data_IF_789263822657
#
_entry.id   IF_789263822657
#
_cell.length_a   1.000
_cell.length_b   1.000
_cell.length_c   1.000
_cell.angle_alpha   90.00
_cell.angle_beta   90.00
_cell.angle_gamma   90.00
#
_symmetry.space_group_name_H-M   'P 1'
#
loop_
_entity.id
_entity.type
_entity.pdbx_description
1 polymer ?
#
# COMPACT_ATOMS: atom_id res chain seq x y z
N UNK A 1 12.98 -0.05 -3.82
CA UNK A 1 14.43 -1.27 -3.54
C UNK A 1 14.07 -1.89 -2.59
N UNK A 2 13.06 -2.85 -2.73
CA UNK A 2 12.27 -4.33 -2.59
C UNK A 2 12.11 -5.25 -3.03
N UNK A 3 11.37 -6.30 -2.63
CA UNK A 3 11.41 -7.63 -3.29
C UNK A 3 10.35 -8.44 -2.83
N UNK A 4 9.16 -8.64 -4.13
CA UNK A 4 8.05 -9.80 -3.55
C UNK A 4 8.78 -10.89 -3.32
N UNK A 5 7.81 -11.47 -2.19
CA UNK A 5 7.95 -12.52 -1.14
C UNK A 5 7.39 -13.69 -1.71
N UNK A 6 8.37 -14.49 -2.49
CA UNK A 6 8.20 -15.71 -3.32
C UNK A 6 8.56 -17.02 -3.16
N UNK A 7 9.89 -17.16 -1.94
CA UNK A 7 10.14 -18.13 -1.09
C UNK A 7 9.62 -18.50 0.30
N UNK A 8 9.79 -19.82 1.04
CA UNK A 8 9.73 -19.79 2.23
C UNK A 8 10.81 -18.95 2.90
N UNK A 9 12.04 -19.34 2.54
CA UNK A 9 13.05 -18.45 3.28
C UNK A 9 12.87 -16.47 2.74
N UNK A 10 12.06 -16.14 2.42
CA UNK A 10 11.57 -14.78 2.14
C UNK A 10 10.04 -14.81 3.10
N UNK A 11 9.61 -15.75 3.16
CA UNK A 11 8.38 -15.62 3.68
C UNK A 11 8.83 -15.65 5.33
N UNK A 12 9.33 -16.47 5.78
CA UNK A 12 10.13 -16.46 6.98
C UNK A 12 11.05 -14.97 7.62
N UNK A 13 11.67 -14.18 6.55
CA UNK A 13 12.28 -13.09 6.94
C UNK A 13 11.34 -12.44 7.00
N UNK A 14 10.25 -12.29 6.13
CA UNK A 14 8.92 -11.25 6.08
C UNK A 14 8.60 -11.38 7.64
N UNK A 15 7.81 -12.62 8.14
CA UNK A 15 7.34 -12.96 9.23
C UNK A 15 8.46 -12.04 10.38
N UNK A 16 9.74 -12.92 10.69
CA UNK A 16 10.03 -12.30 11.94
C UNK A 16 10.18 -11.10 11.94
N UNK A 17 10.34 -9.74 10.90
CA UNK A 17 10.09 -8.44 10.84
C UNK A 17 8.90 -8.28 11.39
N UNK A 18 7.84 -8.69 10.74
CA UNK A 18 6.34 -8.12 11.25
C UNK A 18 6.29 -8.64 12.62
N UNK A 19 6.60 -9.69 12.91
CA UNK A 19 6.22 -10.21 14.09
C UNK A 19 7.22 -9.62 15.21
N UNK A 20 8.45 -9.20 15.14
CA UNK A 20 9.38 -8.53 16.17
C UNK A 20 8.34 -6.93 16.26
N UNK A 21 7.54 -6.57 15.28
CA UNK A 21 6.92 -5.13 15.17
C UNK A 21 6.01 -5.29 16.43
N UNK A 22 4.63 -6.73 15.76
CA UNK A 22 3.77 -7.00 16.91
C UNK A 22 4.46 -7.13 18.23
N UNK A 23 5.19 -7.83 18.76
CA UNK A 23 5.71 -8.02 19.88
C UNK A 23 6.11 -6.62 20.66
N UNK A 24 6.66 -5.82 19.89
CA UNK A 24 7.09 -4.46 20.75
C UNK A 24 6.27 -3.87 20.59
N UNK A 25 5.02 -3.86 19.92
CA UNK A 25 3.95 -2.85 20.60
C UNK A 25 2.44 -3.52 20.94
N UNK A 26 2.54 -5.09 21.19
CA UNK A 26 1.95 -5.63 22.23
C UNK A 26 0.99 -5.86 21.60
N UNK A 27 0.83 -6.21 19.74
CA UNK A 27 0.21 -6.87 18.91
C UNK A 27 -0.26 -8.21 19.09
N UNK A 28 -1.71 -8.51 18.53
CA UNK A 28 -1.63 -9.83 17.97
C UNK A 28 -0.80 -10.34 16.85
N UNK A 29 -0.62 -11.23 16.47
CA UNK A 29 -0.43 -12.12 15.22
C UNK A 29 -1.36 -12.22 14.70
N UNK A 30 -2.06 -12.09 13.85
CA UNK A 30 -2.88 -12.34 12.96
C UNK A 30 -2.43 -13.59 12.20
N UNK A 31 -2.84 -14.28 11.61
CA UNK A 31 -2.76 -15.15 10.50
C UNK A 31 -2.28 -14.54 9.16
N UNK A 32 -0.84 -15.34 8.75
CA UNK A 32 -1.00 -14.65 7.21
C UNK A 32 -2.21 -15.20 5.86
N UNK A 33 -2.51 -13.68 5.41
CA UNK A 33 -3.43 -14.22 4.39
C UNK A 33 -3.24 -14.92 3.43
N UNK A 34 -3.46 -16.79 2.55
CA UNK A 34 -3.27 -17.54 1.82
C UNK A 34 -3.06 -17.14 0.09
N UNK A 35 -3.94 -15.62 0.31
CA UNK A 35 -4.23 -14.87 -0.99
C UNK A 35 -3.46 -13.57 -1.18
N UNK A 36 -2.49 -13.54 0.18
CA UNK A 36 -1.80 -11.99 0.45
C UNK A 36 -0.34 -12.64 -0.87
N UNK A 37 -0.59 -10.85 -1.48
CA UNK A 37 1.19 -10.72 -1.93
C UNK A 37 1.89 -9.40 -1.05
N UNK A 38 2.71 -10.50 -0.70
CA UNK A 38 3.74 -9.51 0.17
C UNK A 38 4.65 -9.32 -0.06
N UNK A 39 5.44 -8.00 0.10
CA UNK A 39 6.61 -7.30 0.15
C UNK A 39 7.69 -6.86 0.79
N UNK A 40 8.65 -7.18 0.84
CA UNK A 40 10.08 -6.77 1.90
C UNK A 40 10.39 -5.91 1.30
N UNK A 41 10.81 -4.73 1.95
CA UNK A 41 11.94 -3.46 2.25
C UNK A 41 13.22 -4.17 2.14
N UNK A 42 14.46 -3.20 1.52
CA UNK A 42 15.76 -3.29 1.94
C UNK A 42 16.59 -2.71 1.85
N UNK A 43 17.15 -3.14 3.00
CA UNK A 43 18.35 -1.48 3.28
C UNK A 43 19.16 -1.38 1.94
N UNK A 44 19.54 -1.96 0.90
CA UNK A 44 20.09 -1.22 -0.02
C UNK A 44 20.38 -2.74 -1.26
N UNK A 45 20.46 -2.77 -2.60
CA UNK A 45 20.65 -3.31 -3.61
C UNK A 45 21.69 -4.41 -2.99
N UNK A 46 23.16 -3.76 -2.36
CA UNK A 46 23.91 -4.69 -1.56
C UNK A 46 23.84 -5.19 -0.68
N UNK A 47 22.75 -4.75 0.42
CA UNK A 47 23.01 -5.15 1.84
C UNK A 47 21.11 -5.50 1.92
N UNK A 48 20.93 -7.09 1.46
CA UNK A 48 19.58 -7.54 1.45
C UNK A 48 18.77 -7.55 3.01
N UNK A 49 19.29 -6.52 3.98
CA UNK A 49 18.92 -6.89 5.30
C UNK A 49 16.99 -6.17 5.25
N UNK A 50 16.47 -6.82 5.49
CA UNK A 50 14.79 -6.61 5.39
C UNK A 50 14.80 -5.44 6.49
N UNK A 51 14.53 -4.38 6.10
CA UNK A 51 14.31 -3.15 7.45
C UNK A 51 12.59 -2.76 6.97
N UNK A 52 11.94 -3.62 6.66
CA UNK A 52 10.12 -3.55 6.74
C UNK A 52 9.34 -4.27 5.79
N UNK A 53 8.32 -4.71 5.90
CA UNK A 53 7.10 -5.18 5.15
C UNK A 53 5.52 -4.52 4.48
N UNK A 54 5.39 -5.50 3.83
CA UNK A 54 4.09 -4.86 2.97
C UNK A 54 3.42 -5.99 2.88
N UNK A 55 1.99 -5.75 3.00
CA UNK A 55 1.27 -6.77 2.22
C UNK A 55 0.06 -6.54 1.63
N UNK A 56 -0.52 -6.77 0.34
CA UNK A 56 -1.48 -6.46 -0.07
C UNK A 56 -2.77 -7.52 -0.27
N UNK A 57 -3.84 -7.88 0.20
CA UNK A 57 -5.04 -8.84 0.20
C UNK A 57 -5.94 -8.42 -0.91
N UNK A 58 -6.13 -9.11 -1.56
CA UNK A 58 -7.72 -9.12 -2.32
C UNK A 58 -8.90 -9.01 -1.55
N UNK A 59 -9.40 -8.15 -1.73
CA UNK A 59 -10.61 -7.89 -0.41
C UNK A 59 -11.97 -8.79 -1.15
N UNK A 60 -12.08 -9.36 0.13
CA UNK A 60 -13.69 -9.56 0.07
C UNK A 60 -14.24 -9.79 1.60
N UNK A 61 -15.61 -10.45 1.74
CA UNK A 61 -16.71 -9.86 3.05
C UNK A 61 -15.72 -10.40 4.28
N UNK A 62 -14.90 -11.68 3.98
CA UNK A 62 -14.63 -12.35 5.21
C UNK A 62 -13.15 -12.46 5.47
N UNK A 63 -12.28 -11.32 5.10
CA UNK A 63 -10.73 -11.03 5.27
C UNK A 63 -10.76 -10.43 6.45
N UNK A 64 -9.86 -10.26 7.76
CA UNK A 64 -9.05 -10.07 8.83
C UNK A 64 -10.03 -8.47 9.29
N UNK A 65 -9.47 -7.71 8.21
CA UNK A 65 -10.15 -6.12 8.31
C UNK A 65 -11.83 -5.67 8.49
N UNK A 66 -12.38 -6.89 8.13
CA UNK A 66 -13.52 -6.39 8.68
C UNK A 66 -14.28 -6.68 9.59
N UNK A 67 -13.45 -7.47 10.46
CA UNK A 67 -13.54 -7.87 12.21
C UNK A 67 -13.47 -6.34 13.05
N UNK A 68 -12.41 -5.57 12.86
CA UNK A 68 -12.34 -3.91 12.92
C UNK A 68 -12.73 -3.08 12.67
N UNK A 69 -13.38 -3.06 11.30
CA UNK A 69 -14.16 -1.91 10.55
C UNK A 69 -14.98 -2.78 9.20
N UNK A 70 -16.15 -2.26 9.24
CA UNK A 70 -17.20 -2.92 8.13
C UNK A 70 -17.04 -1.91 6.56
N UNK A 71 -15.79 -2.66 6.15
CA UNK A 71 -15.53 -1.51 4.54
C UNK A 71 -16.96 -2.09 3.82
N UNK A 72 -17.11 -3.39 3.99
CA UNK A 72 -18.61 -3.81 3.40
C UNK A 72 -19.83 -3.07 3.41
N UNK A 73 -20.02 -2.29 4.31
CA UNK A 73 -20.94 -1.45 4.77
C UNK A 73 -20.53 0.07 4.12
N UNK A 74 -19.47 0.20 3.75
CA UNK A 74 -19.60 1.38 2.62
C UNK A 74 -19.86 0.88 1.46
N UNK A 75 -20.86 1.70 0.70
CA UNK A 75 -21.32 1.72 -1.05
C UNK A 75 -20.50 1.43 -1.66
N UNK A 76 -19.12 2.35 -1.80
CA UNK A 76 -18.47 2.93 -2.52
C UNK A 76 -17.25 1.42 -2.75
N UNK A 77 -17.00 0.70 -2.17
CA UNK A 77 -16.48 -0.16 -2.05
C UNK A 77 -17.45 -1.61 -2.11
N UNK A 78 -17.98 -2.03 -1.33
CA UNK A 78 -19.23 -2.81 -1.80
C UNK A 78 -19.42 -3.00 -3.18
N UNK A 79 -19.74 -1.98 -3.88
CA UNK A 79 -19.81 -1.93 -5.23
C UNK A 79 -18.67 -2.08 -6.33
N UNK A 80 -17.37 -2.32 -5.65
CA UNK A 80 -16.16 -2.49 -6.28
C UNK A 80 -15.19 -3.30 -5.53
N UNK A 81 -15.79 -4.34 -5.32
CA UNK A 81 -15.05 -5.35 -4.59
C UNK A 81 -13.75 -6.04 -5.26
N UNK A 82 -13.96 -6.15 -6.48
CA UNK A 82 -13.26 -7.17 -7.25
C UNK A 82 -11.72 -5.54 -7.43
N UNK A 83 -12.03 -4.90 -7.11
CA UNK A 83 -11.08 -3.58 -7.58
C UNK A 83 -10.58 -2.78 -6.09
N UNK A 84 -10.80 -3.61 -5.36
CA UNK A 84 -10.19 -3.22 -3.65
C UNK A 84 -9.16 -4.58 -3.13
N UNK A 85 -8.56 -3.85 -2.22
CA UNK A 85 -7.29 -4.62 -1.92
C UNK A 85 -7.24 -3.55 -0.44
N UNK A 86 -6.90 -4.84 0.78
CA UNK A 86 -6.50 -4.26 1.67
C UNK A 86 -4.16 -3.96 1.70
N UNK A 87 -4.34 -2.84 2.50
CA UNK A 87 -2.83 -2.92 3.11
C UNK A 87 -3.00 -3.61 4.33
N UNK A 88 -2.27 -4.38 4.74
CA UNK A 88 -1.81 -4.84 6.12
C UNK A 88 -0.32 -4.99 6.17
N UNK A 89 0.23 -5.53 7.29
CA UNK A 89 1.36 -5.80 7.85
C UNK A 89 2.75 -4.63 7.42
N UNK A 90 2.03 -3.56 7.07
CA UNK A 90 2.76 -2.39 6.65
C UNK A 90 3.66 -2.07 8.17
N UNK A 91 4.71 -1.97 8.18
CA UNK A 91 6.06 -1.93 9.33
C UNK A 91 7.00 -1.58 8.38
N UNK A 92 8.11 -0.32 9.52
CA UNK A 92 9.40 0.24 8.91
C UNK A 92 9.78 -0.26 10.24
N UNK A 93 11.49 -1.16 10.37
CA UNK A 93 11.90 -1.32 11.58
C UNK A 93 12.60 -0.06 11.70
N UNK A 94 12.27 0.47 13.46
CA UNK A 94 12.68 1.60 14.04
C UNK A 94 14.04 2.21 14.06
N UNK A 95 14.97 1.70 13.80
CA UNK A 95 16.40 1.97 13.42
C UNK A 95 16.26 2.76 12.27
N UNK A 96 15.26 2.37 11.70
CA UNK A 96 15.14 3.27 10.12
C UNK A 96 14.56 4.11 9.98
N UNK A 97 13.52 4.62 11.17
CA UNK A 97 12.49 5.63 11.08
C UNK A 97 13.55 6.85 10.84
N UNK A 98 12.73 8.41 9.77
CA UNK A 98 13.65 9.40 10.08
C UNK A 98 14.45 9.11 9.01
N UNK A 99 15.04 8.18 8.65
CA UNK A 99 16.48 8.21 7.76
C UNK A 99 15.60 7.88 6.17
N UNK A 100 14.46 8.27 6.02
CA UNK A 100 13.34 8.35 4.48
C UNK A 100 13.36 7.12 4.23
N UNK A 101 13.69 6.35 4.50
CA UNK A 101 13.35 4.73 4.22
C UNK A 101 11.85 4.37 4.03
N UNK A 102 10.88 5.26 4.55
CA UNK A 102 9.29 5.09 4.50
C UNK A 102 8.66 5.02 3.30
N UNK A 103 9.38 6.03 2.23
CA UNK A 103 8.96 6.44 0.76
C UNK A 103 9.43 5.74 -0.07
N UNK A 104 10.07 4.57 0.20
CA UNK A 104 10.25 3.78 -0.41
C UNK A 104 9.15 2.79 -0.36
N UNK A 105 8.11 2.35 0.36
CA UNK A 105 7.04 2.00 0.47
C UNK A 105 5.81 2.85 -0.62
N UNK A 106 5.73 3.99 -1.26
CA UNK A 106 5.33 4.20 -2.26
C UNK A 106 5.63 3.62 -3.52
N UNK A 107 7.53 3.06 -3.75
CA UNK A 107 7.48 2.64 -5.00
C UNK A 107 6.29 1.05 -5.03
N UNK A 108 6.98 0.39 -4.17
CA UNK A 108 5.82 -0.90 -4.00
C UNK A 108 4.42 -0.72 -4.27
N UNK A 109 3.73 0.52 -3.78
CA UNK A 109 2.28 0.55 -3.96
C UNK A 109 2.11 1.10 -5.34
N UNK A 110 3.09 1.94 -5.94
CA UNK A 110 3.35 2.25 -7.42
C UNK A 110 3.05 0.90 -8.10
N UNK A 111 4.32 0.13 -7.82
CA UNK A 111 4.18 -1.16 -8.68
C UNK A 111 3.09 -2.13 -8.63
N UNK A 112 2.57 -2.31 -7.24
CA UNK A 112 1.12 -3.19 -7.20
C UNK A 112 0.25 -2.32 -8.04
N UNK A 113 -0.45 -1.12 -8.15
CA UNK A 113 -1.41 -0.48 -8.80
C UNK A 113 -1.13 -0.11 -9.96
N UNK A 114 0.37 -0.65 -10.65
CA UNK A 114 0.40 -0.52 -11.95
C UNK A 114 -0.37 -2.26 -12.88
N UNK A 115 0.02 -2.79 -11.58
CA UNK A 115 -0.04 -4.55 -11.92
C UNK A 115 -1.47 -4.43 -11.71
N UNK A 116 -2.33 -4.46 -10.44
CA UNK A 116 -3.73 -4.95 -10.44
C UNK A 116 -4.72 -4.01 -10.72
N UNK A 117 -4.52 -2.87 -11.14
CA UNK A 117 -5.28 -1.53 -11.34
C UNK A 117 -6.81 -1.15 -10.14
N UNK A 118 -6.60 -1.39 -8.66
CA UNK A 118 -7.18 -1.06 -8.12
C UNK A 118 -8.31 0.51 -7.60
N UNK A 119 -9.46 -0.01 -7.67
CA UNK A 119 -9.80 1.28 -7.56
C UNK A 119 -9.50 2.36 -6.06
N UNK A 120 -9.54 0.94 -4.76
CA UNK A 120 -9.16 1.54 -3.50
C UNK A 120 -8.42 0.30 -2.94
N UNK A 121 -7.55 1.13 -2.14
CA UNK A 121 -7.03 0.27 -1.27
C UNK A 121 -7.16 0.73 0.31
N UNK A 122 -7.86 -0.55 1.10
CA UNK A 122 -8.08 -0.16 2.56
C UNK A 122 -7.37 -0.95 3.58
N UNK A 123 -7.20 -0.30 4.68
CA UNK A 123 -6.37 -0.22 5.80
C UNK A 123 -6.89 0.10 7.18
N UNK A 124 -6.64 -0.16 8.14
CA UNK A 124 -6.54 -0.20 9.42
C UNK A 124 -5.32 0.07 9.98
N UNK A 125 -5.23 1.57 10.26
CA UNK A 125 -3.66 2.50 10.49
C UNK A 125 -3.52 3.09 12.29
N UNK A 126 -2.27 2.67 12.74
CA UNK A 126 -2.09 3.17 13.43
C UNK A 126 -2.23 4.93 13.53
N UNK A 127 -2.39 5.79 14.38
CA UNK A 127 -2.50 7.49 14.07
C UNK A 127 -1.60 7.95 13.77
N UNK A 128 -0.17 7.79 14.21
CA UNK A 128 1.21 8.14 13.52
C UNK A 128 1.21 7.67 12.19
N UNK A 129 0.98 6.41 11.57
CA UNK A 129 1.40 5.89 10.53
C UNK A 129 -0.09 6.62 9.56
N UNK A 130 -1.39 6.93 10.09
CA UNK A 130 -2.28 7.35 9.51
C UNK A 130 -1.93 8.88 9.18
N UNK A 131 -1.43 9.91 9.94
CA UNK A 131 -0.63 11.06 9.48
C UNK A 131 0.12 11.01 8.74
N UNK A 132 1.68 10.48 8.52
CA UNK A 132 2.68 10.38 7.56
C UNK A 132 1.82 9.93 6.01
N UNK A 133 0.86 8.89 6.36
CA UNK A 133 0.39 8.61 4.89
C UNK A 133 -0.64 10.08 4.54
N UNK A 134 -1.48 10.21 5.36
CA UNK A 134 -2.26 11.40 5.17
C UNK A 134 -1.85 12.57 4.52
N UNK A 135 -0.59 13.27 5.11
CA UNK A 135 0.44 14.39 4.91
C UNK A 135 0.88 13.94 2.99
N UNK A 136 0.59 12.67 2.81
CA UNK A 136 1.80 12.03 1.66
C UNK A 136 0.51 12.40 0.57
N UNK A 137 -0.43 11.77 0.59
CA UNK A 137 -2.00 11.48 -0.47
C UNK A 137 -2.99 12.60 -0.59
N UNK A 138 -2.74 13.27 0.89
CA UNK A 138 -3.35 14.54 0.86
C UNK A 138 -5.45 14.11 1.18
N UNK A 139 -5.78 14.31 0.52
CA UNK A 139 -7.69 14.28 0.00
C UNK A 139 -7.74 13.30 -0.07
N UNK A 140 -7.26 12.22 -0.83
CA UNK A 140 -7.11 10.88 -1.32
C UNK A 140 -7.36 9.67 -0.18
N UNK A 141 -6.69 10.05 1.11
CA UNK A 141 -6.95 9.21 2.00
C UNK A 141 -8.15 9.77 2.70
N UNK A 142 -8.68 9.06 3.14
CA UNK A 142 -10.41 8.83 4.03
C UNK A 142 -10.42 8.05 4.68
N UNK A 143 -10.63 8.82 6.07
CA UNK A 143 -11.17 8.30 7.44
C UNK A 143 -12.46 7.50 6.79
N UNK A 144 -12.89 6.75 7.39
CA UNK A 144 -14.36 5.85 7.62
C UNK A 144 -15.26 5.82 8.27
N UNK A 145 -14.30 6.14 10.02
CA UNK A 145 -15.47 5.70 11.60
C UNK A 145 -15.94 7.10 11.56
N UNK A 146 -17.77 6.85 11.78
CA UNK A 146 -18.51 8.22 11.65
C UNK A 146 -18.45 8.68 13.33
N UNK A 147 -17.36 8.16 14.22
CA UNK A 147 -17.40 8.52 15.39
C UNK A 147 -16.35 9.97 15.86
N UNK A 148 -16.99 10.71 16.22
CA UNK A 148 -16.76 12.41 16.65
C UNK A 148 -16.77 11.62 18.20
N UNK A 149 -16.56 10.54 19.04
CA UNK A 149 -16.28 10.25 20.54
C UNK A 149 -14.67 9.87 20.65
N UNK A 150 -13.80 10.57 21.70
CA UNK A 150 -12.74 10.06 21.93
C UNK A 150 -12.77 8.44 22.20
N UNK A 151 -12.48 8.17 20.97
CA UNK A 151 -12.15 6.28 20.62
C UNK A 151 -10.49 6.76 20.96
N UNK A 152 -9.88 6.04 22.33
CA UNK A 152 -8.94 5.70 22.84
C UNK A 152 -8.39 4.82 21.59
N UNK A 153 -9.21 4.63 20.31
CA UNK A 153 -8.93 3.01 19.44
C UNK A 153 -7.29 4.10 18.92
N UNK A 154 -6.48 3.29 19.06
CA UNK A 154 -5.03 3.41 18.39
C UNK A 154 -5.12 3.42 16.82
N UNK A 155 -6.23 2.42 16.40
CA UNK A 155 -6.70 2.13 15.14
C UNK A 155 -7.49 3.11 14.87
N UNK A 156 -7.09 3.51 13.30
CA UNK A 156 -7.57 4.15 12.28
C UNK A 156 -8.30 3.61 10.99
N UNK A 157 -9.73 3.65 10.47
CA UNK A 157 -10.21 3.06 9.41
C UNK A 157 -10.09 3.89 8.26
N UNK A 158 -9.18 3.31 7.09
CA UNK A 158 -9.24 3.82 6.28
C UNK A 158 -9.76 3.47 4.76
N UNK A 159 -9.52 4.60 3.38
CA UNK A 159 -9.85 4.11 2.40
C UNK A 159 -9.09 5.12 1.43
N UNK A 160 -7.87 4.52 0.54
CA UNK A 160 -6.88 5.14 0.10
C UNK A 160 -7.20 4.96 -1.43
N UNK A 161 -8.05 6.38 -2.15
CA UNK A 161 -8.67 6.18 -3.69
C UNK A 161 -6.93 6.31 -4.75
N UNK A 162 -6.64 5.19 -4.76
CA UNK A 162 -5.17 5.23 -5.77
C UNK A 162 -5.87 5.02 -6.58
N UNK A 163 -6.99 4.85 -7.75
CA UNK A 163 -6.97 5.43 -8.73
C UNK A 163 -6.79 6.98 -9.09
N UNK A 164 -7.37 7.50 -8.32
CA UNK A 164 -7.26 8.88 -8.25
C UNK A 164 -5.83 9.45 -8.14
N UNK A 165 -4.94 8.93 -7.35
CA UNK A 165 -3.59 8.78 -7.33
C UNK A 165 -2.77 8.75 -8.30
N UNK A 166 -3.01 8.06 -8.98
CA UNK A 166 -2.89 7.20 -10.63
C UNK A 166 -2.86 7.99 -11.55
N UNK A 167 -3.97 8.65 -11.49
CA UNK A 167 -4.19 9.75 -12.45
C UNK A 167 -3.56 10.81 -12.28
N UNK A 168 -3.05 11.41 -11.26
CA UNK A 168 -2.54 12.40 -10.80
C UNK A 168 -0.98 12.61 -11.13
N UNK A 169 -0.40 12.77 -12.00
CA UNK A 169 0.95 12.72 -12.50
C UNK A 169 1.67 14.09 -11.65
N UNK A 170 1.39 14.70 -10.84
CA UNK A 170 1.75 15.52 -10.06
C UNK A 170 2.14 14.87 -8.91
N UNK A 171 1.24 14.15 -8.40
CA UNK A 171 1.19 13.52 -7.25
C UNK A 171 1.96 12.46 -7.13
N UNK A 172 2.17 11.79 -8.21
CA UNK A 172 2.95 10.86 -8.39
C UNK A 172 4.65 11.27 -8.21
N UNK A 173 4.74 12.34 -9.31
CA UNK A 173 5.98 12.87 -9.17
C UNK A 173 6.25 13.44 -7.91
N UNK A 174 5.71 13.73 -6.98
CA UNK A 174 5.65 14.19 -5.23
C UNK A 174 5.99 12.70 -4.74
N UNK A 175 4.97 11.67 -5.17
CA UNK A 175 5.41 10.68 -3.74
C UNK A 175 6.13 9.75 -4.74
N UNK A 176 6.69 9.51 -5.69
CA UNK A 176 7.46 8.15 -6.21
C UNK A 176 8.55 8.55 -6.69
N UNK A 177 8.82 10.01 -7.10
CA UNK A 177 9.98 10.60 -7.91
C UNK A 177 10.58 11.46 -7.90
N UNK A 178 10.74 12.09 -6.38
CA UNK A 178 11.39 12.69 -5.43
C UNK A 178 12.81 12.95 -5.77
N UNK A 179 13.28 11.25 -5.78
CA UNK A 179 14.51 11.16 -5.40
C UNK A 179 15.15 10.16 -6.48
N UNK A 180 14.32 9.92 -7.16
CA UNK A 180 14.97 8.61 -8.18
C UNK A 180 14.70 9.07 -10.05
N UNK A 181 15.58 10.18 -10.59
CA UNK A 181 16.12 9.78 -11.78
C UNK A 181 15.51 9.02 -13.02
N UNK A 182 15.55 7.54 -12.33
CA UNK A 182 15.64 6.43 -13.36
C UNK A 182 13.83 6.04 -12.77
N UNK A 183 13.21 6.36 -11.78
CA UNK A 183 11.78 6.29 -11.74
C UNK A 183 10.98 7.19 -13.01
N UNK A 184 11.18 8.23 -12.93
CA UNK A 184 10.87 9.11 -14.12
C UNK A 184 10.92 8.72 -15.23
N UNK A 185 11.73 8.01 -15.48
CA UNK A 185 11.98 7.33 -17.19
C UNK A 185 11.52 6.10 -17.32
N UNK A 186 11.18 5.90 -16.21
CA UNK A 186 10.53 4.14 -16.11
C UNK A 186 8.64 4.91 -16.05
N UNK A 187 8.15 5.77 -15.46
CA UNK A 187 7.06 5.97 -15.95
C UNK A 187 6.49 6.57 -16.95
N UNK A 188 7.64 7.68 -17.22
CA UNK A 188 7.41 8.39 -19.02
C UNK A 188 6.91 7.32 -19.81
N UNK A 189 8.01 6.49 -19.69
CA UNK A 189 8.43 5.20 -21.11
C UNK A 189 7.05 4.81 -20.80
N UNK A 190 6.56 4.60 -19.74
CA UNK A 190 5.34 3.00 -20.15
C UNK A 190 4.09 3.92 -19.88
N UNK A 191 4.13 4.99 -19.51
CA UNK A 191 2.64 5.75 -19.73
C UNK A 191 2.59 6.43 -20.79
N UNK A 192 3.72 6.95 -21.23
CA UNK A 192 3.87 7.45 -23.12
C UNK A 192 4.01 6.08 -24.14
N UNK A 193 4.10 4.87 -24.12
CA UNK A 193 3.24 3.47 -24.42
C UNK A 193 2.06 3.56 -24.23
N UNK A 194 1.20 3.45 -23.32
CA UNK A 194 0.07 3.48 -23.01
C UNK A 194 -0.61 4.11 -23.32
N UNK A 195 -0.44 5.52 -23.19
CA UNK A 195 -1.14 6.80 -23.84
C UNK A 195 -1.21 6.27 -25.89
N UNK A 196 0.04 5.64 -25.95
CA UNK A 196 0.07 5.69 -28.02
C UNK A 196 -1.11 4.30 -27.93
N UNK A 197 -1.06 3.23 -27.07
CA UNK A 197 -1.79 2.26 -27.43
C UNK A 197 -3.21 2.53 -27.20
N UNK A 198 -3.57 3.50 -26.18
CA UNK A 198 -4.95 3.69 -26.51
C UNK A 198 -5.48 4.84 -27.34
N UNK A 199 -4.40 5.46 -28.01
CA UNK A 199 -4.57 6.10 -28.79
C UNK A 199 -5.16 5.38 -30.46
N UNK A 200 -4.38 4.00 -30.88
CA UNK A 200 -3.93 3.30 -31.63
C UNK A 200 -5.04 2.68 -31.46
N UNK A 201 -6.01 2.05 -30.71
CA UNK A 201 -7.07 1.34 -30.14
C UNK A 201 -7.90 2.52 -30.42
N UNK A 202 -8.29 3.60 -30.54
CA UNK A 202 -9.33 4.70 -30.55
C UNK A 202 -9.23 4.77 -32.50
N UNK A 203 -8.07 4.88 -33.24
CA UNK A 203 -8.44 5.09 -34.33
C UNK A 203 -8.73 3.74 -34.87
N UNK A 204 -8.41 2.57 -34.93
CA UNK A 204 -8.99 1.29 -35.26
C UNK A 204 -10.09 0.58 -34.88
N UNK A 205 -11.36 1.42 -34.48
CA UNK A 205 -12.67 1.58 -33.85
C UNK A 205 -13.21 2.77 -34.29
N UNK A 206 -13.09 3.59 -34.90
CA UNK A 206 -13.90 5.02 -35.56
C UNK A 206 -13.64 4.63 -37.38
#
# INVERSE_FOLDING_TARGET
MFKKVTSQKEQEAFAATWEYFCERNGWHKDPYAQTGERYQLLLSKRDPTVIGTIEFIPYHEEVEVERYFRFSKIPSIFQQQDRVWEIDKLCLHKDYHRQGYFFHFFEIIYDHALLHQPKYYIAILEKKLYRLLKMSVGRRMIRVDKQTVRSEASLIPVVIQIEQIMKDDTIIQSLFLRRNKLLLWKYFFRTGLNRLKNKAVRILRG
#
